data_IF_309100107970
#
_entry.id   IF_309100107970
#
_cell.length_a   1.000
_cell.length_b   1.000
_cell.length_c   1.000
_cell.angle_alpha   90.00
_cell.angle_beta   90.00
_cell.angle_gamma   90.00
#
_symmetry.space_group_name_H-M   'P 1'
#
loop_
_entity.id
_entity.type
_entity.pdbx_description
1 polymer ?
#
# COMPACT_ATOMS: atom_id res chain seq x y z
N UNK A 1 -2.45 -9.53 -17.00
CA UNK A 1 -2.21 -8.42 -15.81
C UNK A 1 -1.36 -9.33 -14.92
N UNK A 2 -1.56 -10.56 -14.55
CA UNK A 2 -0.37 -11.43 -13.50
C UNK A 2 0.65 -11.51 -14.40
N UNK A 3 1.17 -11.62 -15.37
CA UNK A 3 2.71 -12.03 -15.73
C UNK A 3 3.22 -10.50 -16.04
N UNK A 4 2.86 -9.65 -16.16
CA UNK A 4 3.67 -8.45 -15.68
C UNK A 4 3.98 -7.74 -14.46
N UNK A 5 3.09 -8.00 -13.48
CA UNK A 5 2.93 -8.19 -11.87
C UNK A 5 4.52 -8.69 -11.38
N UNK A 6 4.68 -10.29 -11.89
CA UNK A 6 5.49 -10.65 -11.73
C UNK A 6 7.42 -10.42 -12.17
N UNK A 7 7.61 -9.43 -12.51
CA UNK A 7 8.36 -8.32 -12.59
C UNK A 7 9.06 -7.34 -11.84
N UNK A 8 8.26 -7.21 -10.58
CA UNK A 8 7.99 -6.22 -9.54
C UNK A 8 9.86 -6.98 -8.69
N UNK A 9 10.15 -8.60 -8.78
CA UNK A 9 11.05 -9.12 -8.12
C UNK A 9 11.35 -8.95 -6.90
N UNK A 10 10.30 -8.59 -6.09
CA UNK A 10 9.84 -7.77 -4.60
C UNK A 10 9.82 -9.61 -4.03
N UNK A 11 10.21 -10.50 -2.82
CA UNK A 11 9.75 -11.97 -2.45
C UNK A 11 8.65 -11.39 -1.59
N UNK A 12 8.69 -10.16 -0.90
CA UNK A 12 7.86 -9.52 -0.18
C UNK A 12 6.50 -9.27 -0.16
N UNK A 13 6.19 -9.29 -1.80
CA UNK A 13 5.21 -8.60 -2.72
C UNK A 13 4.75 -9.62 -3.35
N UNK A 14 5.38 -11.07 -4.03
CA UNK A 14 5.13 -11.70 -4.59
C UNK A 14 3.99 -12.44 -4.73
N UNK A 15 3.97 -13.09 -3.08
CA UNK A 15 2.99 -14.40 -2.77
C UNK A 15 1.21 -13.04 -2.55
N UNK A 16 1.37 -12.19 -2.59
CA UNK A 16 0.29 -11.12 -2.49
C UNK A 16 0.28 -10.82 -4.20
N UNK A 17 0.78 -10.64 -5.37
CA UNK A 17 0.64 -10.77 -6.32
C UNK A 17 -0.81 -11.17 -7.04
N UNK A 18 -1.71 -12.10 -6.93
CA UNK A 18 -2.82 -12.81 -6.92
C UNK A 18 -3.88 -11.91 -6.56
N UNK A 19 -3.83 -11.49 -5.33
CA UNK A 19 -4.45 -10.81 -4.29
C UNK A 19 -4.90 -9.10 -4.99
N UNK A 20 -3.63 -8.46 -4.73
CA UNK A 20 -3.47 -7.77 -6.05
C UNK A 20 -4.28 -7.22 -7.18
N UNK A 21 -4.19 -8.32 -7.59
CA UNK A 21 -4.30 -8.11 -9.67
C UNK A 21 -6.38 -8.44 -9.01
N UNK A 22 -6.53 -9.53 -8.20
CA UNK A 22 -8.04 -9.63 -7.83
C UNK A 22 -8.82 -8.12 -7.50
N UNK A 23 -8.15 -7.50 -6.49
CA UNK A 23 -8.85 -6.21 -6.06
C UNK A 23 -8.55 -5.62 -7.05
N UNK A 24 -7.29 -5.20 -8.13
CA UNK A 24 -7.58 -4.11 -9.16
C UNK A 24 -8.68 -4.53 -10.21
N UNK A 25 -9.12 -5.97 -10.11
CA UNK A 25 -10.43 -6.06 -10.83
C UNK A 25 -11.86 -5.57 -10.06
N UNK A 26 -11.61 -6.12 -8.77
CA UNK A 26 -12.91 -5.63 -7.83
C UNK A 26 -12.43 -5.36 -6.71
N UNK A 27 -13.07 -3.18 -7.01
CA UNK A 27 -12.31 -2.72 -5.70
C UNK A 27 -13.05 -3.29 -4.46
N UNK A 28 -13.91 -3.83 -4.47
CA UNK A 28 -14.63 -4.39 -3.25
C UNK A 28 -13.58 -4.80 -2.19
N UNK A 29 -12.69 -6.05 -2.83
CA UNK A 29 -11.70 -6.07 -2.37
C UNK A 29 -10.49 -5.62 -1.26
N UNK A 30 -10.79 -4.37 -1.23
CA UNK A 30 -9.73 -3.42 -1.01
C UNK A 30 -9.36 -3.95 0.59
N UNK A 31 -10.54 -3.93 1.55
CA UNK A 31 -10.49 -4.42 3.02
C UNK A 31 -9.35 -5.77 2.95
N UNK A 32 -9.98 -6.49 2.44
CA UNK A 32 -9.35 -7.68 2.42
C UNK A 32 -8.00 -8.20 1.99
N UNK A 33 -7.50 -6.73 0.83
CA UNK A 33 -6.11 -7.21 0.40
C UNK A 33 -5.36 -6.52 1.29
N UNK A 34 -5.76 -5.51 1.77
CA UNK A 34 -5.27 -4.14 2.69
C UNK A 34 -5.15 -5.29 3.95
N UNK A 35 -5.78 -6.09 4.78
CA UNK A 35 -5.56 -6.67 5.89
C UNK A 35 -4.52 -7.54 6.08
N UNK A 36 -4.39 -8.76 4.65
CA UNK A 36 -3.30 -9.55 4.29
C UNK A 36 -2.19 -8.94 4.33
N UNK A 37 -1.79 -7.70 3.68
CA UNK A 37 -0.68 -6.97 3.56
C UNK A 37 0.11 -6.20 4.74
N UNK A 38 -1.55 -6.29 5.95
CA UNK A 38 -0.82 -5.53 6.89
C UNK A 38 -0.31 -6.10 8.04
N UNK A 39 -0.07 -7.98 7.73
CA UNK A 39 0.25 -8.76 8.99
C UNK A 39 1.39 -9.29 8.29
N UNK A 40 2.34 -8.40 6.78
CA UNK A 40 3.10 -8.82 6.37
C UNK A 40 4.17 -7.85 7.05
N UNK A 41 5.39 -8.70 7.14
CA UNK A 41 6.94 -7.83 7.69
C UNK A 41 7.97 -7.96 6.33
N UNK A 42 8.14 -6.16 5.80
CA UNK A 42 8.41 -6.01 4.92
C UNK A 42 9.92 -6.17 5.42
N UNK A 43 10.89 -6.77 4.42
CA UNK A 43 12.47 -7.20 4.51
C UNK A 43 13.79 -6.55 3.46
N UNK A 44 12.79 -6.83 2.38
CA UNK A 44 13.17 -6.21 0.73
C UNK A 44 13.37 -4.64 0.76
N UNK A 45 14.18 -4.44 0.05
CA UNK A 45 14.20 -3.05 -0.42
C UNK A 45 12.83 -2.54 -1.56
N UNK A 46 12.49 -1.64 -0.89
CA UNK A 46 10.97 -1.51 -1.88
C UNK A 46 11.50 -0.03 -3.08
N UNK A 47 11.65 -0.89 -4.09
CA UNK A 47 11.45 -0.58 -5.11
C UNK A 47 10.65 0.47 -6.07
N UNK A 48 10.62 1.09 -6.97
CA UNK A 48 9.78 2.24 -7.71
C UNK A 48 8.57 0.40 -8.57
N UNK A 49 9.21 -0.28 -8.88
CA UNK A 49 7.99 -1.31 -9.37
C UNK A 49 7.03 -1.83 -8.40
N UNK A 50 7.65 -2.35 -7.20
CA UNK A 50 6.85 -2.69 -5.70
C UNK A 50 6.10 -1.65 -5.73
N UNK A 51 6.46 -0.26 -5.57
CA UNK A 51 5.54 0.74 -5.22
C UNK A 51 4.42 0.95 -6.31
N UNK A 52 4.88 0.81 -7.04
CA UNK A 52 3.40 0.89 -8.65
C UNK A 52 2.60 -0.19 -8.31
N UNK A 53 3.02 -1.31 -7.81
CA UNK A 53 1.81 -2.25 -7.31
C UNK A 53 1.03 -2.12 -6.09
N UNK A 54 1.60 -1.55 -5.70
CA UNK A 54 1.10 -0.85 -3.78
C UNK A 54 -0.06 0.03 -3.89
N UNK A 55 0.55 1.47 -4.79
CA UNK A 55 0.21 2.58 -4.69
C UNK A 55 -1.62 2.10 -4.96
N UNK A 56 -2.09 2.22 -5.81
CA UNK A 56 -3.34 1.87 -6.11
C UNK A 56 -4.20 1.23 -4.98
N UNK A 57 -3.87 -0.06 -4.69
CA UNK A 57 -3.97 -0.27 -2.61
C UNK A 57 -4.06 0.59 -2.12
N UNK A 58 -2.79 1.10 -1.52
CA UNK A 58 -2.79 2.19 -0.81
C UNK A 58 -4.15 3.13 -0.97
N UNK A 59 -3.88 3.83 -1.80
CA UNK A 59 -4.57 4.78 -1.97
C UNK A 59 -6.44 5.21 -2.02
N UNK A 60 -6.47 3.54 -2.24
CA UNK A 60 -7.89 3.57 -2.14
C UNK A 60 -8.27 3.01 -0.84
N UNK A 61 -7.74 2.49 -0.28
CA UNK A 61 -7.55 1.91 1.51
C UNK A 61 -7.25 3.27 2.29
N UNK A 62 -6.71 4.49 2.07
CA UNK A 62 -6.89 5.73 2.33
C UNK A 62 -8.62 6.15 2.21
N UNK A 63 -8.64 5.96 1.22
CA UNK A 63 -9.97 6.64 0.56
C UNK A 63 -10.99 5.98 1.42
N UNK A 64 -11.07 4.70 2.12
CA UNK A 64 -12.18 4.01 2.44
C UNK A 64 -13.16 4.43 3.42
N UNK A 65 -14.39 3.97 3.60
CA UNK A 65 -15.42 4.71 4.96
C UNK A 65 -14.41 3.63 6.23
N UNK A 66 -13.98 2.72 6.27
CA UNK A 66 -13.59 1.62 7.22
C UNK A 66 -12.14 2.57 8.32
N UNK A 67 -12.29 3.36 9.45
CA UNK A 67 -11.45 3.45 10.01
C UNK A 67 -10.04 2.46 10.31
N UNK A 68 -10.47 0.94 10.46
CA UNK A 68 -9.44 0.31 10.42
C UNK A 68 -8.61 -0.35 9.34
N UNK A 69 -9.26 -0.30 8.43
CA UNK A 69 -8.68 0.06 6.60
C UNK A 69 -7.63 0.87 6.65
N UNK A 70 -7.94 2.46 6.80
CA UNK A 70 -6.87 3.37 7.13
C UNK A 70 -5.80 3.51 7.63
N UNK A 71 -6.24 2.92 9.24
CA UNK A 71 -4.58 2.82 9.97
C UNK A 71 -4.08 1.88 9.39
N UNK A 72 -4.37 0.70 8.77
CA UNK A 72 -3.49 -0.66 8.07
C UNK A 72 -3.19 0.03 7.02
N UNK A 73 -4.01 0.64 6.27
CA UNK A 73 -2.88 1.74 5.22
C UNK A 73 -1.88 2.03 5.43
N UNK A 74 -2.03 2.68 6.89
CA UNK A 74 -1.07 4.07 7.44
C UNK A 74 0.48 2.96 7.95
N UNK A 75 0.12 2.27 8.37
CA UNK A 75 0.88 0.90 9.41
C UNK A 75 1.67 0.57 7.72
N UNK A 76 1.35 0.08 6.67
CA UNK A 76 2.12 -0.58 4.86
C UNK A 76 2.73 0.53 4.99
N UNK A 77 2.33 2.30 4.94
CA UNK A 77 2.90 2.75 4.25
C UNK A 77 4.53 3.34 5.05
N UNK A 78 4.55 3.12 6.33
CA UNK A 78 5.50 3.61 7.01
C UNK A 78 6.18 2.50 7.58
N UNK A 79 5.75 1.23 7.49
CA UNK A 79 6.80 -0.03 6.97
C UNK A 79 7.48 -0.25 5.63
N UNK A 80 6.86 0.27 4.58
CA UNK A 80 7.87 0.48 3.36
C UNK A 80 8.27 1.50 3.13
N UNK A 81 7.98 2.69 3.33
CA UNK A 81 8.66 4.09 3.10
C UNK A 81 10.22 3.62 4.36
N UNK A 82 10.61 3.08 5.13
CA UNK A 82 11.54 2.58 5.88
C UNK A 82 12.79 1.62 5.71
N UNK A 83 12.23 0.90 3.94
CA UNK A 83 12.75 0.10 3.02
C UNK A 83 12.84 1.31 1.82
N UNK A 84 13.04 2.21 1.49
CA UNK A 84 13.29 3.13 0.37
C UNK A 84 14.35 3.67 0.40
N UNK A 85 15.27 2.61 -0.12
CA UNK A 85 16.91 3.54 -0.13
C UNK A 85 17.12 4.67 -0.64
N UNK A 86 16.25 4.82 -1.60
CA UNK A 86 16.14 6.34 -2.88
C UNK A 86 15.26 7.10 -2.69
N UNK A 87 15.89 8.30 -2.46
CA UNK A 87 14.37 9.56 -1.76
C UNK A 87 13.38 9.55 -3.46
N UNK A 88 14.62 9.38 -5.06
CA UNK A 88 13.48 9.92 -5.94
C UNK A 88 12.62 8.79 -6.19
N UNK A 89 11.96 7.68 -5.73
CA UNK A 89 11.47 6.53 -5.81
C UNK A 89 9.95 7.25 -5.01
N UNK A 90 10.33 7.68 -3.76
CA UNK A 90 9.15 7.97 -2.58
C UNK A 90 8.85 9.64 -3.20
N UNK A 91 9.87 10.25 -3.83
CA UNK A 91 9.45 11.42 -4.68
C UNK A 91 7.65 11.16 -5.34
N UNK A 92 8.21 10.09 -6.20
CA UNK A 92 6.88 9.75 -7.23
C UNK A 92 5.21 9.67 -6.30
N UNK A 93 5.81 8.81 -5.40
CA UNK A 93 4.53 8.64 -4.71
C UNK A 93 3.61 9.38 -3.69
N UNK A 94 4.78 10.07 -3.32
CA UNK A 94 4.23 11.12 -2.27
C UNK A 94 3.32 12.02 -2.27
N UNK A 95 2.89 12.36 -3.60
CA UNK A 95 2.18 13.86 -3.72
C UNK A 95 0.55 13.06 -4.32
N UNK A 96 1.29 11.12 -4.37
CA UNK A 96 0.02 10.46 -4.82
C UNK A 96 -1.17 10.07 -3.54
N UNK A 97 -0.24 10.15 -2.40
CA UNK A 97 -0.25 9.26 -0.82
C UNK A 97 -0.59 10.19 0.40
N UNK A 98 0.54 11.67 0.03
CA UNK A 98 0.59 12.21 1.04
C UNK A 98 -0.77 13.05 1.62
N UNK A 99 -1.49 13.09 0.49
CA UNK A 99 -2.77 14.02 0.73
C UNK A 99 -3.66 13.30 1.53
N UNK A 100 -3.59 11.70 0.82
CA UNK A 100 -4.67 10.37 1.95
C UNK A 100 -4.27 10.91 3.38
N UNK A 101 -2.97 10.26 3.37
CA UNK A 101 -2.73 10.53 4.57
C UNK A 101 -2.98 11.85 6.11
N UNK A 102 -2.40 13.07 5.56
CA UNK A 102 -3.04 14.30 6.17
C UNK A 102 -4.74 14.34 6.24
N UNK A 103 -5.54 13.82 5.10
CA UNK A 103 -6.71 13.57 5.28
C UNK A 103 -7.13 12.69 6.68
N UNK A 104 -6.60 11.66 6.95
CA UNK A 104 -6.72 10.42 7.38
C UNK A 104 -6.19 11.12 9.07
N UNK A 105 -5.08 12.01 8.90
CA UNK A 105 -4.81 12.60 10.27
C UNK A 105 -5.72 13.89 11.07
N UNK A 106 -6.12 14.14 9.96
CA UNK A 106 -7.14 15.10 10.75
C UNK A 106 -8.60 14.96 10.46
N UNK A 107 -9.18 13.64 9.92
CA UNK A 107 -10.48 13.35 10.35
C UNK A 107 -10.11 11.99 11.27
N UNK A 108 -9.59 11.59 11.87
CA UNK A 108 -9.66 10.52 12.77
C UNK A 108 -9.41 11.45 14.10
N UNK A 109 -10.64 11.63 14.66
CA UNK A 109 -10.30 11.76 16.21
C UNK A 109 -9.73 10.76 17.09
N UNK A 110 -8.52 11.09 17.45
CA UNK A 110 -8.08 10.18 18.37
C UNK A 110 -8.51 9.40 19.46
N UNK A 111 -8.77 7.63 19.16
CA UNK A 111 -9.55 7.00 20.44
C UNK A 111 -8.75 6.57 21.48
N UNK A 112 -7.20 6.28 21.35
CA UNK A 112 -6.19 6.48 22.19
C UNK A 112 -5.83 7.59 23.61
#
# INVERSE_FOLDING_TARGET
>A
MTKVCNVVGNMDIEPFIPALVSFLANPTEVAECTHKLASTTFVKTVEAPALALMEPLLKRALAEGKTAVKRQAAVIIDNMCKLMDDPAEAQLFIPKLLPGLKKVIETQDDPE
#
